data_IF_197014294990
#
_entry.id   IF_197014294990
#
_cell.length_a   1.000
_cell.length_b   1.000
_cell.length_c   1.000
_cell.angle_alpha   90.00
_cell.angle_beta   90.00
_cell.angle_gamma   90.00
#
_symmetry.space_group_name_H-M   'P 1'
#
loop_
_entity.id
_entity.type
_entity.pdbx_description
1 polymer ?
#
# COMPACT_ATOMS: atom_id res chain seq x y z
N UNK A 1 37.26 -65.83 16.09
CA UNK A 1 37.04 -64.53 15.95
C UNK A 1 37.42 -63.28 15.97
N UNK A 2 38.33 -62.84 15.88
CA UNK A 2 39.43 -61.34 15.31
C UNK A 2 39.56 -61.06 13.51
N UNK A 3 39.47 -61.75 13.16
CA UNK A 3 39.28 -61.50 11.74
C UNK A 3 37.41 -61.34 11.35
N UNK A 4 36.74 -61.98 12.01
CA UNK A 4 34.56 -61.51 11.49
C UNK A 4 34.61 -60.14 12.02
N UNK A 5 35.48 -59.76 13.17
CA UNK A 5 35.19 -58.43 13.84
C UNK A 5 35.75 -57.54 12.87
N UNK A 6 36.82 -56.89 12.16
CA UNK A 6 37.72 -56.61 11.48
C UNK A 6 36.93 -56.66 10.05
N UNK A 7 36.04 -57.85 9.78
CA UNK A 7 35.57 -57.62 8.22
C UNK A 7 34.30 -56.55 8.58
N UNK A 8 33.09 -57.36 9.77
CA UNK A 8 32.14 -56.01 9.66
C UNK A 8 32.15 -54.63 10.29
N UNK A 9 33.66 -54.58 10.75
CA UNK A 9 33.99 -52.90 11.17
C UNK A 9 34.65 -52.54 9.93
N UNK A 10 34.68 -53.05 9.00
CA UNK A 10 35.02 -52.46 8.02
C UNK A 10 33.83 -52.47 6.79
N UNK A 11 32.96 -53.38 6.84
CA UNK A 11 31.57 -53.36 6.38
C UNK A 11 31.09 -51.89 6.70
N UNK A 12 30.82 -52.12 7.91
CA UNK A 12 30.03 -50.47 8.51
C UNK A 12 30.68 -49.28 8.03
N UNK A 13 32.04 -49.31 8.33
CA UNK A 13 32.48 -48.02 7.88
C UNK A 13 32.29 -47.74 6.26
N UNK A 14 32.42 -48.62 5.33
CA UNK A 14 32.22 -48.88 3.70
C UNK A 14 30.75 -48.17 3.89
N UNK A 15 29.50 -48.47 4.46
CA UNK A 15 28.14 -48.65 4.00
C UNK A 15 28.17 -46.92 5.05
N UNK A 16 28.83 -46.51 5.91
CA UNK A 16 28.69 -45.18 6.56
C UNK A 16 29.27 -44.12 5.56
N UNK A 17 30.60 -44.47 4.88
CA UNK A 17 31.15 -43.66 3.57
C UNK A 17 29.95 -43.28 2.68
N UNK A 18 29.62 -44.60 2.04
CA UNK A 18 28.40 -44.27 1.00
C UNK A 18 27.11 -43.46 1.28
N UNK A 19 27.14 -43.65 2.73
CA UNK A 19 25.86 -43.10 2.56
C UNK A 19 26.29 -41.42 3.23
N UNK A 20 27.00 -41.23 3.24
CA UNK A 20 27.61 -39.65 3.52
C UNK A 20 27.78 -38.87 2.46
N UNK A 21 28.32 -39.64 1.07
CA UNK A 21 28.10 -39.00 0.00
C UNK A 21 26.52 -38.54 -0.67
N UNK A 22 25.53 -39.25 -0.36
CA UNK A 22 24.15 -38.88 -0.65
C UNK A 22 23.43 -37.76 0.05
N UNK A 23 24.27 -37.01 0.99
CA UNK A 23 24.10 -36.01 1.54
C UNK A 23 24.02 -34.80 1.25
N UNK A 24 24.23 -34.19 0.03
CA UNK A 24 25.06 -33.42 -0.26
C UNK A 24 23.88 -32.93 -1.83
N UNK A 25 22.97 -34.09 -2.26
CA UNK A 25 21.80 -33.50 -3.39
C UNK A 25 20.71 -32.87 -2.79
N UNK A 26 20.20 -33.46 -1.67
CA UNK A 26 19.15 -32.37 -0.85
C UNK A 26 19.22 -31.53 -0.53
N UNK A 27 20.17 -30.76 -0.32
CA UNK A 27 19.98 -28.87 -0.07
C UNK A 27 19.83 -28.60 -1.27
N UNK A 28 20.71 -28.97 -2.70
CA UNK A 28 19.85 -28.16 -4.25
C UNK A 28 18.89 -28.42 -4.34
N UNK A 29 18.19 -29.30 -4.37
CA UNK A 29 16.87 -29.20 -4.11
C UNK A 29 15.75 -28.64 -3.89
N UNK A 30 16.46 -28.20 -2.51
CA UNK A 30 15.19 -27.62 -1.57
C UNK A 30 15.82 -26.01 -1.92
N UNK A 31 16.68 -25.78 -2.36
CA UNK A 31 17.07 -24.27 -2.85
C UNK A 31 16.17 -23.75 -4.10
N UNK A 32 16.36 -24.65 -4.96
CA UNK A 32 15.96 -24.33 -6.25
C UNK A 32 14.54 -24.62 -5.82
N UNK A 33 13.66 -25.33 -5.06
CA UNK A 33 12.29 -25.12 -5.40
C UNK A 33 11.86 -24.57 -4.77
N UNK A 34 12.66 -23.68 -3.74
CA UNK A 34 12.08 -22.47 -3.00
C UNK A 34 12.39 -20.91 -3.95
N UNK A 35 13.67 -21.50 -4.79
CA UNK A 35 13.63 -20.15 -5.66
C UNK A 35 13.04 -20.23 -7.12
N UNK A 36 12.46 -21.50 -7.41
CA UNK A 36 10.91 -21.48 -8.13
C UNK A 36 9.47 -21.13 -7.62
N UNK A 37 9.42 -21.11 -6.15
CA UNK A 37 8.30 -21.09 -5.70
C UNK A 37 8.29 -19.82 -5.64
N UNK A 38 9.15 -18.53 -5.32
CA UNK A 38 9.02 -17.12 -5.70
C UNK A 38 8.98 -16.27 -7.10
N UNK A 39 8.83 -16.56 -7.95
CA UNK A 39 9.12 -16.29 -9.87
C UNK A 39 7.82 -16.86 -9.89
N UNK A 40 7.37 -17.92 -9.64
CA UNK A 40 6.06 -18.60 -10.06
C UNK A 40 5.02 -17.96 -9.52
N UNK A 41 4.88 -17.55 -7.84
CA UNK A 41 4.10 -16.03 -7.02
C UNK A 41 4.10 -14.85 -7.83
N UNK A 42 5.46 -14.26 -8.24
CA UNK A 42 5.11 -13.06 -8.78
C UNK A 42 4.68 -13.16 -10.38
N UNK A 43 4.53 -13.90 -10.95
CA UNK A 43 4.17 -14.30 -12.30
C UNK A 43 2.89 -14.20 -12.38
N UNK A 44 2.06 -14.85 -11.19
CA UNK A 44 0.73 -15.54 -11.18
C UNK A 44 0.23 -13.88 -10.47
N UNK A 45 0.54 -13.34 -9.59
CA UNK A 45 0.68 -11.97 -8.93
C UNK A 45 0.60 -10.50 -10.06
N UNK A 46 1.56 -10.29 -10.97
CA UNK A 46 1.54 -9.26 -11.67
C UNK A 46 1.75 -9.69 -13.12
N UNK A 47 1.68 -8.51 -13.76
CA UNK A 47 1.20 -8.45 -15.30
C UNK A 47 1.65 -7.38 -15.89
N UNK A 48 2.42 -6.93 -17.08
CA UNK A 48 2.31 -6.14 -17.67
C UNK A 48 1.53 -5.29 -18.88
N UNK A 49 0.65 -4.22 -18.40
CA UNK A 49 0.02 -3.64 -19.68
C UNK A 49 0.47 -2.51 -20.31
N UNK A 50 0.53 -2.14 -21.33
CA UNK A 50 1.25 -1.06 -22.22
C UNK A 50 2.63 -0.71 -21.27
N UNK A 51 3.41 -1.43 -21.25
CA UNK A 51 4.79 -0.84 -20.48
C UNK A 51 4.71 -0.64 -18.84
N UNK A 52 3.27 -0.49 -18.27
CA UNK A 52 2.90 -0.69 -16.92
C UNK A 52 3.12 -1.94 -16.22
N UNK A 53 3.60 -1.96 -14.72
CA UNK A 53 3.27 -3.13 -13.79
C UNK A 53 2.14 -2.72 -13.44
N UNK A 54 1.42 -4.05 -13.43
CA UNK A 54 -0.20 -4.58 -12.95
C UNK A 54 -0.05 -5.42 -11.50
N UNK A 55 -0.29 -5.05 -9.88
CA UNK A 55 -0.59 -5.58 -9.42
C UNK A 55 -1.41 -5.75 -8.59
N UNK A 56 -1.99 -6.75 -8.43
CA UNK A 56 -3.30 -7.12 -7.58
C UNK A 56 -2.72 -7.17 -6.39
N UNK A 57 -4.35 -6.53 -5.86
CA UNK A 57 -4.65 -5.61 -5.11
C UNK A 57 -4.14 -6.25 -3.58
N UNK A 58 -4.45 -7.36 -3.91
CA UNK A 58 -4.70 -8.52 -2.29
C UNK A 58 -3.16 -9.28 -2.29
N UNK A 59 -2.34 -9.19 -3.26
CA UNK A 59 -1.04 -9.62 -3.09
C UNK A 59 0.06 -8.40 -3.34
N UNK A 60 -0.85 -7.14 -3.08
CA UNK A 60 0.63 -6.20 -3.39
C UNK A 60 1.55 -6.14 -2.25
N UNK A 61 1.00 -6.42 -1.27
CA UNK A 61 2.37 -6.22 -0.26
C UNK A 61 3.32 -7.19 -0.31
N UNK A 62 2.49 -8.78 -0.59
CA UNK A 62 3.48 -10.18 -0.25
C UNK A 62 4.55 -9.67 -1.57
N UNK A 63 3.85 -9.19 -2.83
CA UNK A 63 4.67 -8.72 -3.67
C UNK A 63 5.93 -8.03 -3.42
N UNK A 64 5.58 -6.76 -3.13
CA UNK A 64 6.91 -5.79 -2.61
C UNK A 64 7.80 -6.75 -1.78
N UNK A 65 7.18 -7.46 -0.51
CA UNK A 65 7.77 -7.96 0.41
C UNK A 65 8.93 -9.11 -0.12
N UNK A 66 8.65 -10.06 -1.35
CA UNK A 66 9.07 -10.50 -2.27
C UNK A 66 10.51 -9.96 -2.80
N UNK A 67 10.07 -9.12 -3.96
CA UNK A 67 10.61 -8.22 -4.45
C UNK A 67 11.91 -7.29 -3.44
N UNK A 68 11.42 -7.27 -2.18
CA UNK A 68 12.27 -6.35 -1.01
C UNK A 68 13.75 -7.71 -0.79
N UNK A 69 13.42 -8.57 -1.00
CA UNK A 69 14.24 -9.56 -0.70
C UNK A 69 15.15 -10.03 -1.59
N UNK A 70 15.03 -9.48 -2.95
CA UNK A 70 15.53 -9.82 -4.54
C UNK A 70 16.78 -8.89 -4.63
N UNK A 71 17.94 -9.39 -4.96
CA UNK A 71 19.48 -8.70 -5.58
C UNK A 71 19.12 -8.09 -7.00
N UNK A 72 19.70 -7.47 -7.56
CA UNK A 72 19.77 -6.78 -9.11
C UNK A 72 19.71 -7.55 -10.18
N UNK A 73 20.23 -8.78 -9.56
CA UNK A 73 20.59 -10.30 -11.07
C UNK A 73 19.09 -10.87 -10.56
N UNK A 74 18.30 -10.85 -9.73
CA UNK A 74 17.08 -11.50 -9.63
C UNK A 74 16.10 -10.57 -10.20
N UNK A 75 16.28 -9.23 -9.58
CA UNK A 75 15.27 -8.76 -10.09
C UNK A 75 15.10 -8.37 -11.85
N UNK A 76 16.59 -8.10 -12.23
CA UNK A 76 16.82 -8.22 -14.02
C UNK A 76 16.24 -9.16 -14.46
N UNK A 77 16.35 -10.17 -13.65
CA UNK A 77 16.26 -11.77 -14.66
C UNK A 77 14.62 -12.17 -14.66
N UNK A 78 13.44 -11.45 -13.19
CA UNK A 78 12.22 -10.91 -13.55
C UNK A 78 11.68 -10.19 -14.04
N UNK A 79 12.17 -9.01 -14.19
CA UNK A 79 11.82 -7.80 -14.99
C UNK A 79 11.71 -8.06 -16.54
N UNK A 80 12.91 -8.88 -17.08
CA UNK A 80 13.31 -9.31 -18.54
C UNK A 80 12.19 -10.72 -18.94
N UNK A 81 11.55 -11.47 -17.70
CA UNK A 81 10.87 -12.43 -18.06
C UNK A 81 9.34 -12.00 -18.24
N UNK A 82 9.24 -11.23 -17.75
CA UNK A 82 7.84 -10.26 -17.93
C UNK A 82 7.54 -9.20 -18.67
N UNK A 83 8.70 -9.08 -19.31
CA UNK A 83 8.73 -7.62 -19.94
C UNK A 83 8.75 -6.57 -19.66
N UNK A 84 9.09 -6.26 -18.50
CA UNK A 84 8.98 -5.21 -17.72
C UNK A 84 10.26 -4.08 -17.54
N UNK A 85 10.48 -3.12 -17.85
CA UNK A 85 11.41 -1.76 -17.81
C UNK A 85 10.99 -1.30 -16.51
N UNK A 86 12.13 -1.38 -15.22
CA UNK A 86 11.33 -0.76 -14.00
C UNK A 86 12.40 0.73 -13.95
N UNK A 87 11.55 1.26 -13.33
CA UNK A 87 12.60 2.98 -13.22
C UNK A 87 14.36 2.75 -12.33
N UNK A 88 14.41 1.63 -11.57
CA UNK A 88 15.08 0.71 -11.10
C UNK A 88 16.53 0.45 -12.15
N UNK A 89 16.06 -0.46 -13.03
CA UNK A 89 16.95 -0.75 -14.30
C UNK A 89 17.03 0.48 -15.16
N UNK A 90 16.08 0.82 -15.69
CA UNK A 90 16.48 2.23 -16.66
C UNK A 90 17.76 3.37 -15.81
N UNK A 91 17.72 4.07 -14.29
CA UNK A 91 18.75 4.33 -13.71
C UNK A 91 19.90 3.62 -13.60
N UNK A 92 19.87 2.67 -13.35
CA UNK A 92 21.69 1.70 -13.35
C UNK A 92 21.47 1.52 -14.62
N UNK A 93 21.35 1.48 -15.87
CA UNK A 93 21.45 1.88 -17.48
C UNK A 93 22.32 3.18 -17.51
N UNK A 94 21.45 3.78 -17.07
CA UNK A 94 22.12 5.30 -17.37
C UNK A 94 23.36 5.65 -16.33
N UNK A 95 23.44 5.48 -15.50
CA UNK A 95 24.80 6.08 -14.74
C UNK A 95 25.98 4.75 -14.71
N UNK A 96 25.43 3.64 -15.64
CA UNK A 96 26.62 2.74 -15.72
C UNK A 96 27.55 3.46 -16.80
N UNK A 97 26.52 3.64 -17.86
CA UNK A 97 26.91 4.98 -18.75
C UNK A 97 27.63 5.95 -18.34
N UNK A 98 27.20 6.76 -17.34
CA UNK A 98 28.24 8.10 -17.34
C UNK A 98 29.06 7.79 -16.60
N UNK A 99 29.17 6.85 -15.44
CA UNK A 99 30.37 6.81 -14.70
C UNK A 99 31.57 6.41 -15.74
N UNK A 100 30.94 5.70 -16.91
CA UNK A 100 32.17 5.53 -17.80
C UNK A 100 32.42 6.73 -19.08
N UNK A 101 31.71 7.71 -18.79
CA UNK A 101 31.71 8.85 -19.17
C UNK A 101 31.85 10.18 -18.70
N UNK A 102 33.47 10.25 -18.62
CA UNK A 102 34.13 11.52 -17.86
C UNK A 102 33.67 12.77 -18.35
N UNK A 103 32.96 13.40 -19.76
CA UNK A 103 32.55 14.29 -19.54
C UNK A 103 31.20 15.17 -19.28
N UNK A 104 30.32 14.18 -19.24
CA UNK A 104 29.14 14.48 -19.08
C UNK A 104 28.78 14.93 -17.52
N UNK A 105 28.30 16.34 -17.49
CA UNK A 105 28.27 16.94 -15.62
C UNK A 105 26.89 16.56 -15.44
N UNK A 106 26.40 16.58 -13.99
CA UNK A 106 25.43 16.22 -13.57
C UNK A 106 24.62 16.61 -14.06
N UNK A 107 24.33 18.00 -13.78
CA UNK A 107 23.07 18.84 -14.49
C UNK A 107 23.16 18.46 -15.81
N UNK A 108 23.53 17.87 -17.08
CA UNK A 108 23.33 17.75 -17.80
C UNK A 108 22.54 16.62 -18.45
N UNK A 109 23.00 15.48 -17.65
CA UNK A 109 22.20 14.28 -17.06
C UNK A 109 20.77 14.28 -16.84
N UNK A 110 20.37 15.37 -15.69
CA UNK A 110 19.21 15.70 -15.32
C UNK A 110 18.09 16.32 -16.50
N UNK A 111 18.80 17.48 -17.51
CA UNK A 111 18.19 17.97 -18.24
C UNK A 111 17.97 16.90 -19.33
N UNK A 112 18.91 15.93 -19.42
CA UNK A 112 18.76 15.01 -20.92
C UNK A 112 17.96 14.08 -20.53
N UNK A 113 17.43 13.62 -19.01
CA UNK A 113 16.39 12.60 -18.31
C UNK A 113 15.47 13.16 -17.31
N UNK A 114 14.52 14.33 -17.42
CA UNK A 114 14.36 15.15 -16.65
C UNK A 114 12.90 14.61 -15.44
N UNK A 115 12.44 13.31 -16.36
CA UNK A 115 11.38 12.04 -15.70
C UNK A 115 12.25 11.01 -14.45
N UNK A 116 13.57 11.14 -15.13
CA UNK A 116 14.54 10.13 -14.24
C UNK A 116 15.21 11.57 -13.01
N UNK A 117 15.73 12.20 -13.54
CA UNK A 117 16.42 12.63 -12.32
C UNK A 117 16.25 14.22 -12.32
N UNK A 118 16.61 14.72 -11.02
CA UNK A 118 16.43 15.90 -10.86
C UNK A 118 18.42 16.01 -10.08
N UNK A 119 18.99 17.85 -10.45
CA UNK A 119 19.64 18.01 -10.34
C UNK A 119 19.42 19.46 -8.66
N UNK A 120 20.22 18.98 -7.63
CA UNK A 120 20.22 19.87 -6.75
C UNK A 120 21.42 19.74 -5.64
N UNK A 121 22.02 20.89 -5.33
CA UNK A 121 23.30 21.08 -4.43
C UNK A 121 24.13 20.01 -5.44
N UNK A 122 24.50 20.88 -6.59
CA UNK A 122 25.76 19.52 -7.38
C UNK A 122 25.54 18.57 -7.28
N UNK A 123 24.99 18.28 -7.24
CA UNK A 123 24.31 16.27 -7.13
C UNK A 123 23.13 16.00 -7.82
N UNK A 124 23.21 14.96 -8.72
CA UNK A 124 21.73 14.32 -9.11
C UNK A 124 21.08 13.09 -8.28
N UNK A 125 20.08 13.62 -8.07
CA UNK A 125 18.84 12.64 -7.25
C UNK A 125 17.90 12.00 -8.27
N UNK A 126 17.80 10.72 -7.80
CA UNK A 126 16.19 10.04 -8.81
C UNK A 126 15.03 10.99 -8.63
N UNK A 127 13.89 10.93 -9.15
CA UNK A 127 12.87 11.16 -8.55
C UNK A 127 12.08 10.20 -7.64
N UNK A 128 12.45 9.62 -7.34
CA UNK A 128 12.13 8.13 -7.14
C UNK A 128 12.87 7.76 -6.10
N UNK A 129 13.29 7.99 -4.81
CA UNK A 129 14.14 7.47 -3.80
C UNK A 129 14.50 6.59 -3.46
N UNK A 130 12.87 5.75 -2.97
CA UNK A 130 12.51 4.32 -2.96
C UNK A 130 13.01 3.56 -3.62
N UNK A 131 13.63 2.46 -3.33
CA UNK A 131 14.49 1.11 -4.15
C UNK A 131 13.16 0.72 -4.50
N UNK A 132 12.43 0.40 -3.69
CA UNK A 132 10.98 -0.64 -3.74
C UNK A 132 10.42 0.03 -4.57
N UNK A 133 9.57 1.09 -4.80
CA UNK A 133 9.05 1.96 -5.45
C UNK A 133 9.71 2.27 -6.91
N UNK A 134 11.06 2.33 -7.16
CA UNK A 134 11.99 2.21 -8.34
C UNK A 134 11.84 0.76 -9.02
N UNK A 135 11.62 -0.01 -8.38
CA UNK A 135 11.42 -1.77 -8.66
C UNK A 135 10.12 -1.62 -9.47
N UNK A 136 8.94 -1.11 -9.02
CA UNK A 136 7.80 -1.64 -9.33
C UNK A 136 7.43 -0.60 -10.51
N UNK A 137 7.55 1.29 -10.11
CA UNK A 137 7.35 1.91 -11.32
C UNK A 137 7.96 1.32 -12.77
N UNK A 138 7.13 1.72 -13.79
CA UNK A 138 7.79 2.07 -15.39
C UNK A 138 9.04 3.62 -15.44
N UNK A 139 9.44 3.36 -16.49
CA UNK A 139 10.24 4.67 -16.55
C UNK A 139 9.51 5.89 -17.06
N UNK A 140 8.13 6.27 -16.73
CA UNK A 140 7.50 7.51 -15.91
C UNK A 140 7.14 7.70 -15.01
N UNK A 141 7.97 6.39 -14.06
CA UNK A 141 7.47 6.67 -12.52
C UNK A 141 5.71 6.16 -12.02
N UNK A 142 5.12 5.30 -13.32
CA UNK A 142 3.85 4.81 -12.97
C UNK A 142 4.14 3.39 -12.99
N UNK A 143 2.72 2.65 -12.16
CA UNK A 143 2.18 1.80 -11.65
C UNK A 143 1.14 1.60 -11.71
N UNK A 144 0.73 0.48 -11.58
CA UNK A 144 -1.00 -0.03 -11.13
C UNK A 144 -1.01 -0.97 -10.00
N UNK A 145 -2.17 -0.97 -9.09
CA UNK A 145 -2.38 -1.68 -7.82
C UNK A 145 -3.96 -2.29 -8.84
N UNK A 146 -4.05 -3.09 -9.38
CA UNK A 146 -5.11 -3.58 -10.19
C UNK A 146 -6.41 -2.35 -10.67
N UNK A 147 -7.27 -1.79 -10.18
CA UNK A 147 -8.16 -0.92 -10.78
C UNK A 147 -7.68 0.48 -10.02
N UNK A 148 -6.07 0.69 -9.12
CA UNK A 148 -5.63 1.92 -9.07
C UNK A 148 -4.54 2.18 -9.94
N UNK A 149 -4.68 3.30 -10.33
CA UNK A 149 -3.37 4.18 -10.95
C UNK A 149 -2.25 4.95 -10.06
N UNK A 150 -1.28 4.51 -10.07
CA UNK A 150 -0.37 5.18 -8.92
C UNK A 150 1.14 6.07 -9.71
N UNK A 151 1.05 7.09 -9.45
CA UNK A 151 2.31 8.17 -10.09
C UNK A 151 3.21 8.79 -9.47
N UNK A 152 4.36 8.64 -9.70
CA UNK A 152 5.13 9.24 -8.52
C UNK A 152 5.90 10.48 -9.64
N UNK A 153 5.78 11.87 -8.75
CA UNK A 153 6.41 12.86 -9.52
C UNK A 153 8.10 13.16 -8.48
N UNK A 154 8.29 14.54 -8.89
CA UNK A 154 9.19 15.10 -7.73
C UNK A 154 9.18 15.85 -6.53
N UNK A 155 7.75 16.18 -6.73
CA UNK A 155 7.27 16.81 -5.43
C UNK A 155 5.51 16.64 -4.97
N UNK A 156 5.22 15.34 -5.51
CA UNK A 156 4.39 15.02 -4.98
C UNK A 156 3.73 12.90 -5.49
N UNK A 157 2.81 12.53 -5.19
CA UNK A 157 2.43 10.84 -5.64
C UNK A 157 0.75 11.47 -6.10
N UNK A 158 0.57 10.52 -6.76
CA UNK A 158 -1.16 10.43 -6.94
C UNK A 158 -1.45 9.31 -6.83
N UNK A 159 -2.51 9.02 -6.53
CA UNK A 159 -3.38 8.23 -6.61
C UNK A 159 -4.80 8.41 -7.71
N UNK A 160 -4.79 7.12 -8.50
CA UNK A 160 -6.62 7.72 -9.23
C UNK A 160 -7.03 6.46 -9.50
N UNK A 161 -8.01 6.11 -8.50
CA UNK A 161 -9.22 4.92 -8.42
C UNK A 161 -10.21 5.02 -10.03
N UNK A 162 -10.16 3.53 -10.28
CA UNK A 162 -10.85 3.51 -11.52
C UNK A 162 -10.32 4.17 -12.61
N UNK A 163 -9.46 4.24 -12.93
CA UNK A 163 -8.76 5.60 -14.16
C UNK A 163 -9.07 5.12 -15.17
N UNK A 164 -9.49 6.07 -15.69
CA UNK A 164 -9.85 6.46 -17.44
C UNK A 164 -8.57 7.22 -17.79
N UNK A 165 -8.36 7.44 -19.20
CA UNK A 165 -6.90 8.67 -19.58
C UNK A 165 -7.68 9.70 -19.21
N UNK A 166 -9.01 10.36 -19.26
CA UNK A 166 -9.19 11.59 -18.94
C UNK A 166 -8.83 12.19 -17.65
N UNK A 167 -9.45 11.19 -16.76
CA UNK A 167 -9.20 11.37 -15.23
C UNK A 167 -7.64 11.48 -15.11
N UNK A 168 -6.82 10.21 -15.88
CA UNK A 168 -5.28 10.21 -15.25
C UNK A 168 -4.39 11.64 -15.74
N UNK A 169 -5.09 12.07 -16.58
CA UNK A 169 -4.23 13.32 -17.47
C UNK A 169 -4.76 14.50 -16.65
N UNK A 170 -6.29 14.90 -15.90
CA UNK A 170 -6.54 15.18 -14.89
C UNK A 170 -5.80 15.71 -13.94
N UNK A 171 -5.56 14.48 -13.25
CA UNK A 171 -4.72 14.09 -11.72
C UNK A 171 -3.35 14.36 -12.25
N UNK A 172 -2.58 14.10 -13.05
CA UNK A 172 -1.60 14.76 -13.74
C UNK A 172 -1.14 15.97 -13.47
N UNK A 173 -2.52 16.55 -13.78
CA UNK A 173 -2.12 18.25 -13.70
C UNK A 173 -2.32 19.27 -12.75
N UNK A 174 -3.00 18.36 -11.72
CA UNK A 174 -3.68 19.08 -10.56
C UNK A 174 -2.45 18.61 -9.56
N UNK A 175 -2.71 19.58 -8.39
CA UNK A 175 -1.99 19.68 -7.16
C UNK A 175 -2.84 19.24 -5.95
N UNK A 176 -4.39 19.28 -6.45
CA UNK A 176 -5.25 19.38 -5.04
C UNK A 176 -6.01 18.05 -5.01
N UNK A 177 -6.32 17.24 -4.10
CA UNK A 177 -7.20 16.17 -4.26
C UNK A 177 -8.18 16.47 -4.27
N UNK A 178 -9.25 15.36 -5.13
CA UNK A 178 -10.58 15.77 -5.24
C UNK A 178 -11.00 14.02 -4.95
N UNK A 179 -11.05 13.57 -3.99
CA UNK A 179 -11.81 12.57 -3.21
C UNK A 179 -12.56 12.14 -3.90
N UNK A 180 -13.76 13.09 -4.30
CA UNK A 180 -15.42 12.16 -4.88
C UNK A 180 -14.89 12.07 -6.40
N UNK A 181 -14.05 12.45 -6.98
CA UNK A 181 -13.56 11.93 -8.09
C UNK A 181 -12.73 10.79 -8.24
N UNK A 182 -12.24 9.94 -6.81
CA UNK A 182 -11.01 9.26 -6.59
C UNK A 182 -9.54 9.64 -7.40
N UNK A 183 -9.43 10.76 -6.85
CA UNK A 183 -8.51 10.97 -7.35
C UNK A 183 -7.77 11.75 -6.06
N UNK A 184 -6.47 11.36 -5.91
CA UNK A 184 -5.71 11.69 -4.11
C UNK A 184 -4.04 12.09 -4.71
N UNK A 185 -4.29 13.63 -3.97
CA UNK A 185 -2.56 13.85 -4.23
C UNK A 185 -1.94 14.17 -3.06
N UNK A 186 -0.69 13.57 -3.04
CA UNK A 186 0.27 13.45 -1.60
C UNK A 186 1.59 14.47 -1.80
N UNK A 187 1.90 15.56 -1.22
CA UNK A 187 3.50 16.24 -1.11
C UNK A 187 4.39 14.72 -0.59
N UNK A 188 5.21 15.05 -1.30
CA UNK A 188 6.16 14.03 -1.00
C UNK A 188 7.07 14.33 0.37
N UNK A 189 6.81 15.70 1.03
CA UNK A 189 7.21 15.38 2.58
C UNK A 189 6.42 14.91 3.14
N UNK A 190 5.21 14.78 2.86
CA UNK A 190 4.22 14.09 3.65
C UNK A 190 4.40 12.64 3.99
N UNK A 191 5.05 12.38 2.72
CA UNK A 191 4.86 11.06 2.38
C UNK A 191 6.08 10.19 3.39
N UNK A 192 7.22 10.94 3.17
CA UNK A 192 8.88 10.83 3.85
C UNK A 192 8.42 10.75 5.75
N UNK A 193 7.70 12.02 6.15
CA UNK A 193 7.64 12.36 7.65
C UNK A 193 6.31 11.00 8.08
N UNK A 194 5.71 10.22 7.21
CA UNK A 194 4.78 9.63 7.70
C UNK A 194 5.29 8.48 7.23
N UNK A 195 5.86 7.71 6.73
CA UNK A 195 6.26 6.11 6.61
C UNK A 195 5.60 4.99 6.24
N UNK A 196 4.77 5.81 5.09
CA UNK A 196 3.53 5.47 4.04
C UNK A 196 2.11 5.06 5.44
N UNK A 197 1.93 6.15 6.38
CA UNK A 197 0.42 6.00 7.15
C UNK A 197 -0.68 6.27 6.19
N UNK A 198 -1.49 5.19 6.15
CA UNK A 198 -2.84 6.11 5.43
C UNK A 198 -3.67 7.37 6.38
N UNK A 199 -3.83 7.73 5.24
CA UNK A 199 -4.65 8.94 5.44
C UNK A 199 -5.84 8.47 6.53
N UNK A 200 -6.46 9.61 7.02
CA UNK A 200 -7.72 9.11 8.17
C UNK A 200 -9.30 8.83 7.28
N UNK A 201 -8.97 9.30 5.97
CA UNK A 201 -10.49 9.25 4.69
C UNK A 201 -9.52 8.74 3.30
N UNK A 202 -10.41 8.05 2.73
CA UNK A 202 -10.31 7.48 1.50
C UNK A 202 -12.15 7.47 1.01
N UNK A 203 -12.52 8.24 -0.35
CA UNK A 203 -13.55 7.94 -1.29
C UNK A 203 -13.32 7.55 -2.35
N UNK A 204 -14.03 6.34 -2.74
CA UNK A 204 -14.00 6.41 -4.34
C UNK A 204 -15.47 5.64 -4.96
N UNK A 205 -15.29 4.92 -5.88
CA UNK A 205 -16.57 4.88 -6.31
C UNK A 205 -16.11 3.97 -7.59
N UNK A 206 -16.86 2.76 -8.23
CA UNK A 206 -16.98 2.25 -9.50
C UNK A 206 -18.37 2.54 -10.27
N UNK A 207 -18.01 2.00 -11.68
CA UNK A 207 -18.88 2.75 -12.33
C UNK A 207 -19.11 1.55 -13.25
N UNK A 208 -20.87 1.31 -13.52
CA UNK A 208 -20.70 -0.06 -14.36
C UNK A 208 -22.57 0.49 -15.19
N UNK A 209 -21.98 1.29 -16.51
CA UNK A 209 -22.92 2.00 -17.00
C UNK A 209 -24.05 2.96 -16.35
N UNK A 210 -24.99 2.31 -15.66
CA UNK A 210 -26.09 3.52 -15.45
C UNK A 210 -26.34 3.28 -13.82
N UNK A 211 -25.37 2.14 -13.06
CA UNK A 211 -24.71 1.99 -11.60
C UNK A 211 -23.56 2.94 -11.36
N UNK A 212 -23.60 2.59 -10.14
CA UNK A 212 -22.15 2.99 -9.38
C UNK A 212 -22.59 2.60 -8.09
N UNK A 213 -21.03 2.18 -7.71
CA UNK A 213 -21.08 2.00 -5.89
C UNK A 213 -19.65 2.65 -5.43
N UNK A 214 -20.23 3.39 -4.49
CA UNK A 214 -18.96 3.95 -3.87
C UNK A 214 -19.01 3.35 -2.21
N UNK A 215 -17.71 3.41 -1.95
CA UNK A 215 -17.12 3.06 -0.86
C UNK A 215 -15.90 4.18 -0.02
N UNK A 216 -16.42 4.32 1.05
CA UNK A 216 -15.45 5.15 1.91
C UNK A 216 -15.16 4.88 3.04
N UNK A 217 -13.91 4.81 3.61
CA UNK A 217 -13.37 5.02 4.68
C UNK A 217 -12.72 5.50 5.53
N UNK A 218 -13.21 5.76 6.70
CA UNK A 218 -12.86 7.15 7.53
C UNK A 218 -12.68 6.79 9.00
N UNK A 219 -11.86 7.85 9.45
CA UNK A 219 -11.89 7.89 10.99
C UNK A 219 -12.50 9.24 11.38
N UNK A 220 -14.06 8.82 11.47
CA UNK A 220 -14.85 10.31 11.87
C UNK A 220 -14.30 10.48 13.31
N UNK A 221 -14.39 12.01 13.72
CA UNK A 221 -14.17 12.73 15.19
C UNK A 221 -15.73 13.28 15.43
N UNK A 222 -16.07 12.55 16.45
CA UNK A 222 -17.32 13.38 16.71
C UNK A 222 -16.61 14.41 18.51
N UNK A 223 -17.35 15.89 18.58
CA UNK A 223 -17.03 16.69 19.37
C UNK A 223 -18.55 16.04 20.88
N UNK A 224 -17.67 15.76 21.61
CA UNK A 224 -19.33 15.01 22.58
C UNK A 224 -19.24 16.55 23.72
N UNK A 225 -18.41 16.99 23.98
CA UNK A 225 -18.76 18.18 25.01
C UNK A 225 -18.19 18.99 24.94
N UNK A 226 -18.84 20.47 25.00
CA UNK A 226 -18.24 21.69 25.94
C UNK A 226 -19.53 22.11 26.86
N UNK A 227 -19.73 22.57 28.47
CA UNK A 227 -20.30 23.32 29.02
C UNK A 227 -20.07 22.37 29.90
N UNK A 228 -19.43 23.43 31.31
CA UNK A 228 -19.42 23.26 32.67
C UNK A 228 -18.61 22.81 33.45
N UNK A 229 -17.33 22.12 32.61
CA UNK A 229 -16.23 21.85 33.72
C UNK A 229 -15.25 22.67 33.30
N UNK A 230 -14.88 22.90 34.34
CA UNK A 230 -14.08 24.27 34.93
C UNK A 230 -12.69 24.70 34.40
N UNK A 231 -12.71 23.87 33.06
CA UNK A 231 -11.34 24.79 32.21
C UNK A 231 -11.69 24.41 30.75
N UNK A 232 -12.41 24.60 29.99
CA UNK A 232 -12.73 24.30 28.70
C UNK A 232 -12.49 23.37 27.71
N UNK A 233 -12.51 21.94 28.77
CA UNK A 233 -11.64 20.76 28.16
C UNK A 233 -12.99 20.67 27.44
N UNK A 234 -12.53 19.94 25.75
CA UNK A 234 -13.06 19.35 24.57
C UNK A 234 -12.69 17.82 25.19
N UNK A 235 -13.81 17.27 24.54
CA UNK A 235 -14.11 15.30 24.91
C UNK A 235 -14.23 15.15 22.82
N UNK A 236 -12.85 14.71 22.49
CA UNK A 236 -12.92 13.89 20.91
C UNK A 236 -13.39 12.90 20.88
N UNK A 237 -14.52 12.11 20.47
CA UNK A 237 -14.25 10.86 20.14
C UNK A 237 -14.36 10.47 18.88
N UNK A 238 -13.47 9.19 18.77
CA UNK A 238 -13.02 9.20 17.06
C UNK A 238 -13.38 7.97 16.93
N UNK A 239 -14.05 7.68 15.69
CA UNK A 239 -14.56 6.15 15.63
C UNK A 239 -13.83 5.89 13.63
N UNK A 240 -13.42 4.62 13.71
CA UNK A 240 -13.18 4.16 12.37
C UNK A 240 -14.12 3.38 11.93
N UNK A 241 -13.86 3.54 10.61
CA UNK A 241 -15.36 2.41 10.16
C UNK A 241 -15.37 2.68 8.54
N UNK A 242 -16.10 2.28 8.00
CA UNK A 242 -16.69 2.43 6.36
C UNK A 242 -18.16 2.54 6.14
N UNK A 243 -17.87 3.22 5.28
CA UNK A 243 -19.65 2.91 4.22
C UNK A 243 -19.49 2.61 2.71
N UNK A 244 -20.57 2.02 2.37
CA UNK A 244 -21.04 2.04 1.27
C UNK A 244 -21.80 1.74 0.82
N UNK A 245 -22.57 2.19 -0.80
CA UNK A 245 -23.78 2.75 -0.98
C UNK A 245 -23.66 2.70 -2.32
N UNK A 246 -25.19 2.56 -3.45
CA UNK A 246 -25.50 2.02 -4.54
C UNK A 246 -25.86 3.43 -4.82
N UNK A 247 -25.76 4.20 -6.47
CA UNK A 247 -26.48 4.93 -7.24
C UNK A 247 -26.66 4.53 -8.45
N UNK A 248 -27.77 5.04 -8.81
CA UNK A 248 -28.29 4.63 -10.49
C UNK A 248 -28.75 5.72 -11.13
N UNK A 249 -28.34 6.44 -12.41
CA UNK A 249 -29.06 7.29 -12.83
C UNK A 249 -30.12 6.86 -13.52
N UNK A 250 -30.81 8.03 -13.06
CA UNK A 250 -32.57 7.90 -13.47
C UNK A 250 -32.48 8.77 -15.46
N UNK A 251 -33.71 8.33 -15.60
CA UNK A 251 -33.85 8.90 -17.13
C UNK A 251 -33.55 10.72 -17.41
N UNK A 252 -33.11 11.22 -16.35
CA UNK A 252 -32.63 12.76 -16.73
C UNK A 252 -31.49 13.14 -16.38
N UNK A 253 -30.75 11.63 -16.47
CA UNK A 253 -29.56 11.66 -16.49
C UNK A 253 -28.35 11.97 -15.17
N UNK A 254 -29.40 11.97 -13.67
CA UNK A 254 -29.16 11.85 -12.25
C UNK A 254 -28.80 11.31 -11.73
N UNK A 255 -27.80 11.24 -10.60
CA UNK A 255 -27.92 10.27 -10.25
C UNK A 255 -28.47 10.14 -8.89
N UNK A 256 -29.06 8.73 -8.23
CA UNK A 256 -29.70 8.81 -6.90
C UNK A 256 -29.22 7.34 -6.32
N UNK A 257 -29.62 7.50 -5.06
CA UNK A 257 -29.42 6.53 -4.12
C UNK A 257 -30.52 5.67 -4.76
N UNK A 258 -30.19 4.43 -4.33
CA UNK A 258 -31.07 3.31 -5.43
C UNK A 258 -30.88 1.95 -4.19
N UNK A 259 -32.06 1.15 -3.66
CA UNK A 259 -32.19 -0.23 -3.45
C UNK A 259 -30.94 -1.18 -3.90
N UNK A 260 -30.07 -1.95 -3.64
CA UNK A 260 -29.49 -2.78 -4.11
C UNK A 260 -29.00 -3.58 -2.98
N UNK A 261 -28.66 -4.89 -3.32
CA UNK A 261 -27.12 -6.07 -2.61
C UNK A 261 -26.39 -5.15 -2.65
N UNK A 262 -25.98 -5.58 -1.78
CA UNK A 262 -24.45 -4.38 -1.12
C UNK A 262 -23.54 -5.49 -0.58
N UNK A 263 -22.72 -5.74 -0.82
CA UNK A 263 -21.99 -7.05 -0.03
C UNK A 263 -20.41 -5.93 0.05
N UNK A 264 -20.14 -5.93 0.88
CA UNK A 264 -18.96 -5.58 2.07
C UNK A 264 -18.22 -6.86 2.01
N UNK A 265 -16.98 -6.96 1.84
CA UNK A 265 -16.02 -8.26 2.05
C UNK A 265 -14.51 -7.59 2.66
N UNK A 266 -13.55 -8.70 3.15
CA UNK A 266 -12.42 -7.96 3.64
C UNK A 266 -11.87 -6.87 4.35
N UNK A 267 -13.06 -6.08 5.10
CA UNK A 267 -13.22 -4.93 5.60
C UNK A 267 -12.40 -5.37 6.94
N UNK A 268 -11.22 -4.71 6.95
CA UNK A 268 -9.96 -4.72 7.67
C UNK A 268 -9.26 -3.30 7.62
N UNK A 269 -8.82 -2.52 8.94
CA UNK A 269 -8.28 -1.72 9.25
C UNK A 269 -7.32 -1.09 10.63
N UNK A 270 -6.42 -1.16 10.40
CA UNK A 270 -5.21 -0.47 11.99
C UNK A 270 -5.50 0.58 11.85
N UNK A 271 -5.68 1.26 12.74
CA UNK A 271 -5.46 2.51 13.19
C UNK A 271 -4.07 2.74 13.85
N UNK A 272 -3.56 3.98 13.86
CA UNK A 272 -2.77 4.43 14.87
C UNK A 272 -3.19 5.53 15.59
N UNK A 273 -3.37 5.47 16.70
CA UNK A 273 -3.34 6.22 17.65
C UNK A 273 -2.79 7.18 18.23
N UNK A 274 -2.54 7.93 18.58
CA UNK A 274 -1.18 9.17 19.01
C UNK A 274 -1.67 9.05 20.16
N UNK A 275 -0.34 8.41 21.39
CA UNK A 275 -0.71 9.30 22.69
C UNK A 275 0.32 10.03 23.32
N UNK A 276 0.05 10.56 23.58
CA UNK A 276 0.56 12.04 24.50
C UNK A 276 1.22 11.59 26.18
N UNK A 277 1.89 10.92 26.14
CA UNK A 277 2.36 10.45 28.28
C UNK A 277 3.47 11.85 28.09
N UNK A 278 2.76 13.21 28.42
CA UNK A 278 4.08 13.96 28.99
C UNK A 278 4.55 13.57 30.04
N UNK A 279 6.04 13.02 30.49
CA UNK A 279 6.27 12.85 31.78
C UNK A 279 5.83 13.48 32.86
N UNK A 280 4.79 13.26 33.32
CA UNK A 280 4.68 13.45 34.77
C UNK A 280 3.17 13.81 35.57
N UNK A 281 2.50 12.63 35.95
CA UNK A 281 1.19 12.55 36.24
C UNK A 281 0.36 13.28 37.32
N UNK A 282 -0.08 14.21 36.89
CA UNK A 282 -1.10 14.90 38.36
C UNK A 282 -2.07 14.03 38.50
N UNK A 283 -2.19 13.48 40.02
CA UNK A 283 -2.69 12.37 40.24
C UNK A 283 -4.08 12.51 40.75
N UNK A 284 -4.46 13.45 40.27
CA UNK A 284 -6.31 13.77 40.20
C UNK A 284 -6.93 14.39 38.93
N UNK A 285 -6.42 13.97 37.12
CA UNK A 285 -7.51 13.75 36.62
C UNK A 285 -6.65 14.50 35.01
N UNK A 286 -5.45 13.83 34.68
CA UNK A 286 -4.81 14.08 33.70
C UNK A 286 -4.83 13.28 32.00
N UNK A 287 -6.07 13.07 32.06
CA UNK A 287 -5.71 12.62 29.91
C UNK A 287 -5.30 10.87 29.91
N UNK A 288 -5.96 9.59 29.62
CA UNK A 288 -6.03 8.63 29.71
C UNK A 288 -6.18 8.29 28.17
N UNK A 289 -4.85 8.05 27.30
CA UNK A 289 -5.58 7.84 26.28
C UNK A 289 -5.82 5.81 26.34
N UNK A 290 -6.92 5.64 25.46
CA UNK A 290 -7.05 4.37 25.05
C UNK A 290 -6.16 3.63 23.76
N UNK A 291 -5.72 2.68 23.71
CA UNK A 291 -4.95 1.82 23.03
C UNK A 291 -5.66 0.51 22.32
N UNK A 292 -6.95 0.75 20.94
CA UNK A 292 -6.63 0.08 20.19
C UNK A 292 -6.03 -1.05 19.12
N UNK A 293 -5.75 -1.88 19.44
CA UNK A 293 -4.63 -2.50 18.52
C UNK A 293 -5.92 -3.86 18.06
N UNK A 294 -7.52 -3.95 17.24
CA UNK A 294 -7.75 -4.76 16.91
C UNK A 294 -8.51 -4.73 15.79
N UNK A 295 -8.29 -5.19 14.39
CA UNK A 295 -9.17 -5.20 12.98
C UNK A 295 -10.74 -5.37 13.45
N UNK A 296 -11.48 -5.71 13.48
CA UNK A 296 -12.92 -6.63 13.14
C UNK A 296 -12.66 -7.21 11.74
N UNK A 297 -12.07 -7.90 11.21
CA UNK A 297 -12.48 -8.81 9.98
C UNK A 297 -13.83 -8.65 9.72
N UNK A 298 -14.54 -8.15 8.97
CA UNK A 298 -16.07 -7.84 8.52
C UNK A 298 -16.25 -8.59 7.00
N UNK A 299 -17.44 -9.41 6.85
CA UNK A 299 -17.92 -9.89 5.63
C UNK A 299 -19.38 -10.10 6.07
N UNK A 300 -20.37 -8.94 5.25
CA UNK A 300 -21.65 -8.21 5.34
C UNK A 300 -22.33 -8.45 3.92
N UNK A 301 -23.65 -9.12 4.04
CA UNK A 301 -23.93 -8.85 2.43
C UNK A 301 -25.84 -8.28 3.28
N UNK A 302 -26.23 -7.31 2.57
CA UNK A 302 -27.58 -6.87 3.25
C UNK A 302 -28.21 -6.60 1.38
N UNK A 303 -29.12 -7.21 1.56
CA UNK A 303 -29.91 -7.08 0.52
C UNK A 303 -31.25 -5.79 0.67
N UNK A 304 -31.53 -5.27 -0.46
CA UNK A 304 -32.16 -4.48 -1.43
C UNK A 304 -32.48 -2.95 0.17
N UNK A 305 -30.91 -2.58 0.41
CA UNK A 305 -30.54 -1.16 1.16
C UNK A 305 -29.78 -0.15 0.08
N UNK A 306 -30.45 0.92 0.16
CA UNK A 306 -30.01 1.98 -0.23
C UNK A 306 -27.75 2.15 0.43
N UNK A 307 -27.62 1.71 1.39
CA UNK A 307 -26.32 2.27 1.80
C UNK A 307 -25.83 1.83 3.43
N UNK A 308 -24.78 1.04 2.96
CA UNK A 308 -24.85 0.05 4.68
C UNK A 308 -23.22 1.02 4.86
N UNK A 309 -23.25 1.00 6.78
CA UNK A 309 -22.37 1.37 7.37
C UNK A 309 -21.76 0.49 8.07
N UNK A 310 -20.34 0.64 9.10
CA UNK A 310 -20.16 0.32 10.29
C UNK A 310 -18.88 0.98 10.98
N UNK A 311 -19.50 1.59 12.59
CA UNK A 311 -17.89 2.45 12.49
C UNK A 311 -17.99 1.88 13.96
N UNK A 312 -16.83 2.10 13.94
CA UNK A 312 -16.12 1.14 15.57
C UNK A 312 -15.40 2.43 16.35
N UNK A 313 -15.96 2.29 17.82
CA UNK A 313 -14.95 3.12 18.88
C UNK A 313 -13.94 3.28 18.60
N UNK A 314 -12.77 3.89 18.81
CA UNK A 314 -11.54 3.94 18.45
C UNK A 314 -10.78 4.49 19.59
N UNK A 315 -11.72 5.14 20.11
CA UNK A 315 -11.18 5.90 21.58
C UNK A 315 -11.43 7.34 22.20
N UNK A 316 -11.14 8.04 23.06
CA UNK A 316 -11.55 9.19 23.21
C UNK A 316 -10.07 10.19 23.47
N UNK A 317 -9.70 11.05 23.10
CA UNK A 317 -9.06 12.68 23.35
C UNK A 317 -9.41 13.99 23.97
N UNK A 318 -8.74 14.30 25.05
CA UNK A 318 -8.93 14.74 26.22
C UNK A 318 -8.39 15.95 25.34
N UNK A 319 -8.99 17.58 24.99
CA UNK A 319 -7.94 18.47 24.83
C UNK A 319 -8.44 19.76 25.77
N UNK A 320 -7.55 19.74 26.17
CA UNK A 320 -7.80 21.48 27.56
C UNK A 320 -7.08 22.23 27.12
N UNK A 321 -7.60 23.59 27.17
CA UNK A 321 -6.73 24.85 25.98
C UNK A 321 -5.35 25.05 26.78
N UNK A 322 -4.74 24.33 28.24
CA UNK A 322 -4.03 24.18 28.44
C UNK A 322 -2.64 23.34 27.69
N UNK A 323 -2.86 22.85 26.35
CA UNK A 323 -2.43 21.72 25.71
C UNK A 323 -2.10 22.42 24.43
N UNK A 324 -1.43 23.68 23.97
CA UNK A 324 -0.80 24.07 22.69
C UNK A 324 -0.51 23.63 21.59
N UNK A 325 0.20 22.35 22.14
CA UNK A 325 0.90 21.75 20.90
C UNK A 325 -0.39 19.88 21.00
N UNK A 326 -1.36 20.23 20.27
CA UNK A 326 -2.24 19.35 19.78
C UNK A 326 -2.25 18.04 19.64
N UNK A 327 -2.88 17.51 20.29
CA UNK A 327 -2.88 15.89 20.07
C UNK A 327 -2.66 15.14 18.56
N UNK A 328 -1.91 14.83 18.29
CA UNK A 328 -2.33 14.70 16.32
C UNK A 328 -3.37 13.53 16.22
N UNK A 329 -3.74 14.12 15.06
CA UNK A 329 -5.17 13.12 14.61
C UNK A 329 -5.45 11.43 14.46
N UNK A 330 -5.85 10.68 15.18
CA UNK A 330 -5.76 9.00 14.61
C UNK A 330 -5.67 9.08 12.55
N UNK A 331 -4.69 8.28 12.26
CA UNK A 331 -4.19 8.03 11.07
C UNK A 331 -5.13 6.28 11.24
N UNK A 332 -5.54 5.54 9.98
CA UNK A 332 -5.01 4.38 9.42
C UNK A 332 -3.91 4.03 9.35
N UNK A 333 -2.94 3.06 9.88
CA UNK A 333 -1.95 2.46 9.81
C UNK A 333 -1.85 1.10 8.73
N UNK A 334 -3.31 0.93 8.43
CA UNK A 334 -3.14 -0.09 7.03
C UNK A 334 -5.00 -0.34 7.34
N UNK A 335 -5.30 -0.83 5.87
CA UNK A 335 -6.57 -0.39 4.93
C UNK A 335 -6.83 -1.42 4.32
N UNK A 336 -7.93 -2.35 4.02
CA UNK A 336 -8.62 -3.67 3.14
C UNK A 336 -9.86 -3.21 3.09
N UNK A 337 -10.73 -2.63 2.26
CA UNK A 337 -12.06 -3.03 1.98
C UNK A 337 -12.62 -3.20 0.78
N UNK A 338 -13.20 -3.99 0.52
CA UNK A 338 -14.11 -4.18 -0.49
C UNK A 338 -15.68 -3.99 -0.70
N UNK A 339 -16.31 -3.58 -1.70
CA UNK A 339 -17.46 -3.40 -1.76
C UNK A 339 -17.51 -3.39 -3.71
N UNK A 340 -18.85 -3.98 -3.49
CA UNK A 340 -19.89 -4.78 -4.91
C UNK A 340 -21.12 -4.32 -4.50
N UNK A 341 -21.70 -4.31 -5.56
CA UNK A 341 -23.13 -4.33 -5.79
C UNK A 341 -23.52 -5.30 -6.69
N UNK A 342 -25.10 -5.76 -7.18
CA UNK A 342 -25.64 -6.09 -7.78
C UNK A 342 -25.67 -5.64 -9.10
N UNK A 343 -25.32 -4.15 -9.68
CA UNK A 343 -25.26 -3.62 -10.18
C UNK A 343 -24.07 -3.01 -10.90
N UNK A 344 -23.01 -3.67 -9.99
CA UNK A 344 -21.78 -3.17 -10.02
C UNK A 344 -20.94 -4.43 -9.90
N UNK A 345 -20.24 -5.15 -11.21
CA UNK A 345 -19.18 -6.42 -10.73
C UNK A 345 -18.06 -5.65 -11.92
N UNK A 346 -17.10 -6.11 -11.49
CA UNK A 346 -16.19 -5.98 -10.28
C UNK A 346 -16.82 -4.87 -9.13
N UNK A 347 -16.50 -5.12 -8.11
CA UNK A 347 -16.75 -4.00 -6.95
C UNK A 347 -15.43 -3.14 -6.79
N UNK A 348 -16.14 -1.97 -6.26
CA UNK A 348 -14.38 -1.51 -5.65
C UNK A 348 -14.09 -1.56 -4.38
N UNK A 349 -12.22 -1.38 -4.77
CA UNK A 349 -11.45 -1.45 -3.24
C UNK A 349 -10.91 -0.33 -2.94
N UNK A 350 -10.61 0.00 -1.86
CA UNK A 350 -9.70 0.84 -0.70
C UNK A 350 -8.85 0.04 0.18
N UNK A 351 -7.50 -0.29 -0.74
CA UNK A 351 -6.55 -0.32 0.34
C UNK A 351 -5.23 0.24 0.47
N UNK A 352 -4.63 0.35 1.54
CA UNK A 352 -3.45 0.86 1.96
C UNK A 352 -2.85 0.48 2.94
N UNK A 353 -1.28 0.28 2.88
CA UNK A 353 -0.45 -0.74 3.68
C UNK A 353 -0.67 -2.04 4.50
N UNK A 354 0.81 -2.94 4.12
CA UNK A 354 0.31 -4.57 4.76
C UNK A 354 -0.32 -4.78 5.57
N UNK A 355 -0.96 -6.09 5.21
CA UNK A 355 -1.57 -6.64 6.45
C UNK A 355 -0.77 -7.31 7.50
#
# INVERSE_FOLDING_TARGET
>A
MKKFFFVVCVLTLCIHLLNSCTKEDNHFTKIHQHENDKYDFLYEKTTVENGTLVIDAKSFFDVLKVLSGMNNDELDYWEDKIGFVSYRKKINEILEKYYNDSTLKPKELANKYPDLFYYEDSTIYPIIDNKLDQIICNTKGEYFTSDVYNKWFRDKFILVFDPDNEKIEFAKNTINTYAEKGIHVFEKSDLVDTKFKCISFYKTYRQSGRCRIYLQVDIKKMIVGIKGFPFNTKIEQYYAGWKAWGERKNWLGKWKSYSTNIRVSEAKYSVMVPIKNLIQPDPKNDAYTLTFWDSPVENVSYDNIDGCSRHYFIGDQIKTEFHKLGIPEPNFERVNVYAESRGVKPGVQIACSPW
#
